data_IF_749076498827
#
_entry.id   IF_749076498827
#
_cell.length_a   1.000
_cell.length_b   1.000
_cell.length_c   1.000
_cell.angle_alpha   90.00
_cell.angle_beta   90.00
_cell.angle_gamma   90.00
#
_symmetry.space_group_name_H-M   'P 1'
#
loop_
_entity.id
_entity.type
_entity.pdbx_description
1 polymer ?
#
# COMPACT_ATOMS: atom_id res chain seq x y z
N UNK A 1 20.48 16.36 17.08
CA UNK A 1 19.08 17.53 16.91
C UNK A 1 19.90 18.01 15.38
N UNK A 2 19.44 17.82 14.32
CA UNK A 2 20.01 18.15 13.27
C UNK A 2 19.20 19.98 12.59
N UNK A 3 19.84 20.65 13.12
CA UNK A 3 19.33 21.98 13.11
C UNK A 3 20.27 22.67 12.32
N UNK A 4 19.91 23.88 11.58
CA UNK A 4 20.81 24.86 10.97
C UNK A 4 21.22 24.17 9.57
N UNK A 5 20.40 23.33 8.63
CA UNK A 5 20.71 22.09 7.91
C UNK A 5 20.92 23.37 6.56
N UNK A 6 21.78 23.26 5.44
CA UNK A 6 21.61 24.05 4.14
C UNK A 6 20.92 22.77 2.90
N UNK A 7 19.66 22.71 2.55
CA UNK A 7 19.27 21.86 1.49
C UNK A 7 20.04 22.25 0.24
N UNK A 8 20.69 21.26 -0.21
CA UNK A 8 21.15 21.15 -1.38
C UNK A 8 20.74 20.04 -2.45
N UNK A 9 19.77 19.30 -2.52
CA UNK A 9 19.15 19.21 -3.14
C UNK A 9 18.31 18.01 -3.12
N UNK A 10 17.39 16.82 -4.04
CA UNK A 10 16.90 15.55 -3.42
C UNK A 10 17.32 14.85 -4.85
N UNK A 11 17.04 13.67 -4.37
CA UNK A 11 17.57 12.22 -5.20
C UNK A 11 16.06 11.56 -5.28
N UNK A 12 15.63 11.19 -6.08
CA UNK A 12 14.04 10.31 -6.23
C UNK A 12 14.45 8.45 -6.43
N UNK A 13 14.09 7.30 -5.69
CA UNK A 13 14.76 5.91 -5.89
C UNK A 13 12.94 5.71 -5.63
N UNK A 14 13.27 4.10 -6.75
CA UNK A 14 12.09 3.47 -6.40
C UNK A 14 12.09 2.15 -6.65
N UNK A 15 11.85 1.34 -5.72
CA UNK A 15 11.44 -0.08 -5.54
C UNK A 15 10.59 -0.90 -6.66
N UNK A 16 11.04 -0.96 -8.05
CA UNK A 16 9.97 -1.29 -8.77
C UNK A 16 9.05 -2.19 -8.27
N UNK A 17 7.94 -2.87 -8.84
CA UNK A 17 7.56 -4.16 -8.59
C UNK A 17 8.01 -5.13 -9.42
N UNK A 18 8.34 -6.11 -9.76
CA UNK A 18 8.77 -7.60 -9.66
C UNK A 18 7.80 -7.84 -11.28
N UNK A 19 8.47 -7.98 -12.40
CA UNK A 19 7.73 -7.65 -13.86
C UNK A 19 6.56 -8.89 -13.56
N UNK A 20 6.73 -10.08 -12.72
CA UNK A 20 5.37 -11.09 -12.77
C UNK A 20 4.66 -11.05 -11.91
N UNK A 21 4.73 -9.61 -10.90
CA UNK A 21 3.28 -9.62 -10.03
C UNK A 21 2.44 -9.27 -10.33
N UNK A 22 2.22 -8.23 -11.84
CA UNK A 22 1.33 -7.86 -12.60
C UNK A 22 0.16 -9.22 -12.96
N UNK A 23 1.38 -10.32 -13.71
CA UNK A 23 0.46 -11.52 -14.61
C UNK A 23 -0.19 -12.45 -13.14
N UNK A 24 0.24 -12.64 -11.47
CA UNK A 24 0.41 -12.87 -10.75
C UNK A 24 -1.16 -12.45 -10.12
N UNK A 25 -1.43 -11.14 -9.80
CA UNK A 25 -2.33 -10.19 -9.18
C UNK A 25 -3.65 -10.71 -10.52
N UNK A 26 -3.30 -10.40 -11.54
CA UNK A 26 -4.28 -10.52 -12.44
C UNK A 26 -4.64 -12.08 -12.27
N UNK A 27 -4.01 -13.07 -12.66
CA UNK A 27 -4.51 -14.91 -12.23
C UNK A 27 -5.18 -14.46 -10.87
N UNK A 28 -4.77 -14.15 -10.08
CA UNK A 28 -6.01 -14.23 -8.31
C UNK A 28 -6.87 -13.70 -8.76
N UNK A 29 -7.10 -12.16 -9.14
CA UNK A 29 -8.62 -11.88 -9.01
C UNK A 29 -8.98 -12.26 -10.28
N UNK A 30 -8.76 -12.89 -11.22
CA UNK A 30 -9.63 -14.05 -12.63
C UNK A 30 -9.39 -14.94 -11.99
N UNK A 31 -9.44 -15.33 -10.52
CA UNK A 31 -9.56 -16.68 -10.03
C UNK A 31 -11.05 -16.23 -8.97
N UNK A 32 -10.92 -15.01 -8.77
CA UNK A 32 -11.89 -14.82 -7.51
C UNK A 32 -11.48 -14.53 -5.92
N UNK A 33 -9.84 -14.38 -6.57
CA UNK A 33 -9.11 -14.37 -5.22
C UNK A 33 -8.99 -13.00 -4.99
N UNK A 34 -8.61 -12.44 -3.88
CA UNK A 34 -8.69 -10.61 -3.73
C UNK A 34 -7.23 -10.64 -2.73
N UNK A 35 -6.27 -9.98 -3.89
CA UNK A 35 -5.13 -9.71 -3.39
C UNK A 35 -5.34 -8.56 -2.21
N UNK A 36 -4.42 -8.12 -1.31
CA UNK A 36 -4.13 -6.99 -0.14
C UNK A 36 -3.05 -6.79 -0.11
N UNK A 37 -2.52 -5.75 -0.66
CA UNK A 37 -0.92 -5.14 -0.01
C UNK A 37 -0.87 -4.73 1.54
N UNK A 38 0.45 -5.16 1.60
CA UNK A 38 1.04 -4.66 3.76
C UNK A 38 1.89 -4.12 2.85
N UNK A 39 2.30 -2.82 3.19
CA UNK A 39 3.77 -2.04 3.43
C UNK A 39 3.92 -1.11 4.36
N UNK A 40 5.01 -0.63 4.11
CA UNK A 40 5.75 0.15 5.59
C UNK A 40 6.19 1.38 4.71
N UNK A 41 5.62 1.46 3.54
CA UNK A 41 6.02 2.67 2.53
C UNK A 41 4.85 3.88 3.17
N UNK A 42 4.90 4.94 2.74
CA UNK A 42 3.99 6.12 2.48
C UNK A 42 2.60 5.95 1.87
N UNK A 43 1.60 6.34 1.75
CA UNK A 43 0.21 5.68 1.51
C UNK A 43 0.03 6.08 -0.01
N UNK A 44 1.07 6.97 -0.34
CA UNK A 44 1.13 7.70 -1.38
C UNK A 44 1.53 6.89 -2.35
N UNK A 45 2.85 6.49 -2.31
CA UNK A 45 3.75 4.82 -2.84
C UNK A 45 2.51 3.88 -3.12
N UNK A 46 2.66 3.60 -2.01
CA UNK A 46 1.82 2.20 -1.41
C UNK A 46 0.32 2.56 -2.55
N UNK A 47 -0.37 3.29 -2.72
CA UNK A 47 -1.56 3.20 -4.01
C UNK A 47 -0.73 3.52 -5.22
N UNK A 48 0.00 4.46 -5.62
CA UNK A 48 0.59 4.22 -6.52
C UNK A 48 1.18 2.62 -7.56
N UNK A 49 1.89 1.85 -6.25
CA UNK A 49 2.18 0.60 -6.81
C UNK A 49 0.87 -0.47 -6.56
N UNK A 50 -0.50 -0.34 -5.87
CA UNK A 50 -1.56 -0.95 -5.93
C UNK A 50 -1.99 -0.57 -7.37
N UNK A 51 -2.48 0.77 -7.69
CA UNK A 51 -2.94 1.16 -8.95
C UNK A 51 -1.94 0.60 -10.19
N UNK A 52 -0.78 0.21 -10.26
CA UNK A 52 0.61 -0.05 -11.43
C UNK A 52 -0.21 -1.68 -11.65
N UNK A 53 -0.68 -2.29 -9.67
CA UNK A 53 -0.41 -3.94 -10.78
C UNK A 53 -2.06 -4.01 -10.53
N UNK A 54 -2.92 -3.11 -10.73
CA UNK A 54 -4.61 -3.37 -11.02
C UNK A 54 -5.59 -3.52 -9.73
N UNK A 55 -4.66 -3.24 -8.74
CA UNK A 55 -5.48 -3.73 -7.07
C UNK A 55 -6.25 -2.39 -6.98
N UNK A 56 -6.78 -2.73 -5.83
CA UNK A 56 -8.33 -1.43 -5.20
C UNK A 56 -6.97 -0.44 -4.59
N UNK A 57 -7.26 0.50 -3.48
CA UNK A 57 -6.82 1.89 -3.38
C UNK A 57 -7.39 1.99 -2.15
N UNK A 58 -8.32 1.19 -1.47
CA UNK A 58 -8.89 1.75 0.03
C UNK A 58 -7.63 1.07 1.27
N UNK A 59 -7.07 2.29 1.54
CA UNK A 59 -5.99 2.27 2.10
C UNK A 59 -5.82 2.52 3.69
N UNK A 60 -5.45 2.24 4.56
CA UNK A 60 -5.56 2.18 6.08
C UNK A 60 -3.99 2.26 6.84
N UNK A 61 -3.89 3.37 7.24
CA UNK A 61 -2.70 3.64 8.22
C UNK A 61 -2.29 2.45 9.05
N UNK A 62 -1.12 2.41 9.57
CA UNK A 62 -0.95 1.14 10.72
C UNK A 62 -1.54 1.90 12.09
N UNK A 63 -1.54 3.48 11.66
CA UNK A 63 -1.95 4.19 13.11
C UNK A 63 -3.59 4.21 13.24
N UNK A 64 -4.55 4.39 11.94
CA UNK A 64 -5.94 4.31 11.87
C UNK A 64 -5.96 2.79 12.16
N UNK A 65 -5.42 1.53 11.52
CA UNK A 65 -5.32 0.31 12.61
C UNK A 65 -5.73 0.06 13.30
N UNK A 66 -4.19 0.44 14.01
CA UNK A 66 -4.16 0.61 15.73
C UNK A 66 -5.13 1.41 16.30
N UNK A 67 -5.95 1.92 15.94
CA UNK A 67 -7.33 3.39 16.36
C UNK A 67 -8.61 1.87 16.73
N UNK A 68 -8.55 0.82 15.56
CA UNK A 68 -9.67 0.48 15.25
C UNK A 68 -9.74 -0.61 16.60
N UNK A 69 -11.23 -0.76 16.77
CA UNK A 69 -11.36 -1.99 17.98
C UNK A 69 -11.91 -3.40 16.68
N UNK A 70 -11.55 -4.46 17.68
CA UNK A 70 -12.04 -5.27 16.73
C UNK A 70 -13.03 -5.42 15.95
N UNK A 71 -14.24 -4.79 16.55
CA UNK A 71 -16.01 -4.96 16.34
C UNK A 71 -15.75 -3.85 14.76
N UNK A 72 -14.78 -3.02 14.68
CA UNK A 72 -14.51 -2.03 13.56
C UNK A 72 -14.03 -2.69 12.51
N UNK A 73 -12.93 -3.26 12.71
CA UNK A 73 -11.65 -3.98 11.99
C UNK A 73 -12.77 -5.02 10.99
N UNK A 74 -13.41 -5.95 11.93
CA UNK A 74 -14.61 -7.01 11.39
C UNK A 74 -15.44 -6.82 10.36
N UNK A 75 -15.88 -5.43 10.40
CA UNK A 75 -16.63 -4.97 9.39
C UNK A 75 -15.99 -4.23 8.48
N UNK A 76 -14.52 -3.44 8.56
CA UNK A 76 -13.95 -2.84 7.48
C UNK A 76 -12.86 -3.42 6.96
N UNK A 77 -12.52 -4.80 7.41
CA UNK A 77 -11.09 -5.38 6.58
C UNK A 77 -11.60 -5.79 5.33
N UNK A 78 -12.61 -6.16 5.24
CA UNK A 78 -13.26 -6.44 3.87
C UNK A 78 -12.87 -5.63 2.21
N UNK A 79 -13.22 -4.44 2.91
CA UNK A 79 -13.15 -3.62 2.22
C UNK A 79 -11.27 -2.79 1.89
N UNK A 80 -10.88 -3.20 2.85
CA UNK A 80 -9.40 -2.65 2.64
C UNK A 80 -8.42 -3.37 1.61
N UNK A 81 -7.81 -2.93 0.96
CA UNK A 81 -7.01 -3.39 -0.01
C UNK A 81 -5.49 -2.91 0.18
N UNK A 82 -5.03 -2.26 1.15
CA UNK A 82 -3.64 -1.55 1.36
C UNK A 82 -3.64 -1.88 2.80
#
# INVERSE_FOLDING_TARGET
>A
MEQGLTFLGLAGMIDPPREEVRDAVRTAVGAGIRPVMITGDNVGTARAIARQLGMGQNSVTGGELDAMSEEELARRVEEMDI
#
